data_IF_914906587156
#
_entry.id   IF_914906587156
#
_cell.length_a   1.000
_cell.length_b   1.000
_cell.length_c   1.000
_cell.angle_alpha   90.00
_cell.angle_beta   90.00
_cell.angle_gamma   90.00
#
_symmetry.space_group_name_H-M   'P 1'
#
loop_
_entity.id
_entity.type
_entity.pdbx_description
1 polymer ?
#
# COMPACT_ATOMS: atom_id res chain seq x y z
N UNK A 1 10.46 23.42 16.61
CA UNK A 1 9.27 22.95 15.35
C UNK A 1 9.57 21.68 14.92
N UNK A 2 8.52 20.90 15.69
CA UNK A 2 8.58 19.47 15.31
C UNK A 2 7.88 19.41 14.12
N UNK A 3 8.81 18.66 12.81
CA UNK A 3 7.80 18.32 11.43
C UNK A 3 7.58 16.76 11.80
N UNK A 4 6.49 16.38 11.00
CA UNK A 4 6.23 14.64 11.22
C UNK A 4 5.13 14.42 10.04
N UNK A 5 5.67 13.43 9.67
CA UNK A 5 4.77 12.32 8.01
C UNK A 5 4.03 11.52 8.87
N UNK A 6 3.16 10.94 8.70
CA UNK A 6 2.56 9.70 8.34
C UNK A 6 2.76 8.88 7.95
N UNK A 7 3.52 8.90 6.96
CA UNK A 7 4.60 8.01 5.72
C UNK A 7 5.80 8.59 5.29
N UNK A 8 6.17 7.33 5.08
CA UNK A 8 7.61 7.62 4.69
C UNK A 8 7.75 8.73 3.08
N UNK A 9 6.78 7.99 2.44
CA UNK A 9 7.01 8.86 0.98
C UNK A 9 6.87 10.18 1.35
N UNK A 10 6.00 10.59 2.02
CA UNK A 10 5.80 12.49 2.75
C UNK A 10 7.10 12.90 2.66
N UNK A 11 7.29 12.44 4.35
CA UNK A 11 8.82 12.66 5.02
C UNK A 11 10.16 13.13 4.02
N UNK A 12 10.38 12.12 2.31
CA UNK A 12 10.97 11.81 1.63
C UNK A 12 10.50 12.95 0.80
N UNK A 13 9.37 13.11 0.77
CA UNK A 13 9.06 14.58 -0.51
C UNK A 13 9.30 16.19 0.02
N UNK A 14 9.01 16.01 1.61
CA UNK A 14 9.20 17.30 2.48
C UNK A 14 10.96 17.15 2.29
N UNK A 15 11.87 16.21 2.51
CA UNK A 15 13.14 16.63 2.37
C UNK A 15 13.56 16.92 1.40
N UNK A 16 13.15 16.28 0.07
CA UNK A 16 13.43 17.11 -1.36
C UNK A 16 13.34 18.24 -1.42
N UNK A 17 12.43 18.67 -1.08
CA UNK A 17 12.04 20.16 -1.45
C UNK A 17 12.72 21.23 -0.71
N UNK A 18 12.92 20.69 1.12
CA UNK A 18 13.05 21.48 1.86
C UNK A 18 14.59 21.34 2.79
N UNK A 19 15.42 19.96 2.68
CA UNK A 19 16.12 19.63 3.12
C UNK A 19 15.75 19.05 4.30
N UNK A 20 14.33 19.21 4.85
CA UNK A 20 14.02 19.04 6.73
C UNK A 20 14.04 17.57 6.78
N UNK A 21 14.12 17.01 7.31
CA UNK A 21 13.97 15.90 8.00
C UNK A 21 12.81 15.72 8.67
N UNK A 22 11.61 15.06 8.25
CA UNK A 22 10.68 14.83 8.97
C UNK A 22 10.45 13.72 9.58
N UNK A 23 10.10 13.64 10.97
CA UNK A 23 9.94 12.65 11.82
C UNK A 23 8.65 11.44 10.97
N UNK A 24 8.84 10.16 10.53
CA UNK A 24 7.75 9.16 10.07
C UNK A 24 7.08 8.81 11.58
N UNK A 25 5.57 9.19 11.85
CA UNK A 25 4.91 9.00 12.90
C UNK A 25 3.47 8.14 12.35
N UNK A 26 3.35 6.42 11.85
CA UNK A 26 2.26 6.15 11.15
C UNK A 26 1.31 5.79 12.33
N UNK A 27 -0.05 5.91 11.10
CA UNK A 27 -1.39 6.07 12.08
C UNK A 27 -1.42 4.79 12.49
N UNK A 28 -1.56 4.43 13.80
CA UNK A 28 -2.00 3.81 14.73
C UNK A 28 -3.33 2.55 14.26
N UNK A 29 -4.40 3.17 13.87
CA UNK A 29 -5.51 3.12 13.60
C UNK A 29 -6.18 1.88 14.45
N UNK A 30 -5.91 2.42 15.88
CA UNK A 30 -6.55 1.44 17.04
C UNK A 30 -8.21 1.47 17.19
N UNK A 31 -8.16 2.51 16.73
CA UNK A 31 -10.18 2.27 16.79
C UNK A 31 -11.07 1.24 16.09
N UNK A 32 -10.08 0.46 14.93
CA UNK A 32 -10.84 -0.84 14.02
C UNK A 32 -11.30 -1.90 15.31
N UNK A 33 -10.68 -1.81 16.01
CA UNK A 33 -11.20 -2.94 17.35
C UNK A 33 -11.09 -4.26 16.89
N UNK A 34 -10.65 -4.49 15.67
CA UNK A 34 -10.98 -6.13 15.18
C UNK A 34 -9.51 -6.37 14.41
N UNK A 35 -9.30 -8.28 14.79
CA UNK A 35 -8.44 -8.76 13.96
C UNK A 35 -8.25 -9.36 13.33
N UNK A 36 -7.59 -10.49 12.32
CA UNK A 36 -7.52 -11.51 11.73
C UNK A 36 -8.15 -12.61 12.08
N UNK A 37 -9.19 -13.04 12.02
CA UNK A 37 -10.16 -14.26 12.08
C UNK A 37 -10.83 -14.63 10.83
N UNK A 38 -9.60 -15.39 10.22
CA UNK A 38 -10.68 -15.76 8.61
C UNK A 38 -11.76 -16.67 9.22
N UNK A 39 -12.55 -16.46 8.04
CA UNK A 39 -13.67 -17.95 8.01
C UNK A 39 -13.48 -18.54 6.60
N UNK A 40 -13.50 -19.93 6.71
CA UNK A 40 -13.56 -20.93 5.70
C UNK A 40 -14.64 -20.41 4.65
N UNK A 41 -14.28 -20.49 3.60
CA UNK A 41 -15.47 -20.16 2.81
C UNK A 41 -15.53 -19.13 2.33
N UNK A 42 -15.05 -17.98 2.80
CA UNK A 42 -14.49 -16.52 2.25
C UNK A 42 -13.84 -16.21 1.23
N UNK A 43 -13.88 -15.58 0.35
CA UNK A 43 -13.17 -15.27 -0.88
C UNK A 43 -11.97 -14.41 -0.03
N UNK A 44 -11.04 -14.64 -0.89
CA UNK A 44 -9.97 -12.86 -0.63
C UNK A 44 -10.77 -12.06 -1.69
N UNK A 45 -10.55 -10.61 -0.98
CA UNK A 45 -10.86 -9.72 -1.24
C UNK A 45 -10.03 -8.68 -2.19
N UNK A 46 -10.47 -8.01 -3.33
CA UNK A 46 -9.60 -7.39 -4.57
C UNK A 46 -9.89 -5.62 -3.90
N UNK A 47 -9.41 -5.19 -3.39
CA UNK A 47 -9.48 -3.63 -2.83
C UNK A 47 -9.45 -2.72 -4.14
N UNK A 48 -10.49 -1.65 -3.94
CA UNK A 48 -10.51 -0.71 -5.08
C UNK A 48 -9.29 -0.57 -6.26
N UNK A 49 -9.53 -0.73 -7.40
CA UNK A 49 -8.29 -0.11 -8.20
C UNK A 49 -9.39 1.07 -9.08
N UNK A 50 -8.20 2.13 -8.67
CA UNK A 50 -9.03 3.37 -9.48
C UNK A 50 -9.04 3.58 -11.01
N UNK A 51 -7.63 3.05 -11.41
CA UNK A 51 -7.69 3.34 -12.79
C UNK A 51 -8.44 2.22 -13.50
N UNK A 52 -9.33 2.46 -14.46
CA UNK A 52 -10.73 1.85 -15.03
C UNK A 52 -9.85 0.87 -16.08
N UNK A 53 -9.36 1.06 -16.90
CA UNK A 53 -8.52 0.62 -17.95
C UNK A 53 -7.87 -0.60 -17.12
N UNK A 54 -6.94 -0.17 -16.46
CA UNK A 54 -6.12 -1.19 -15.76
C UNK A 54 -6.82 -2.00 -14.97
N UNK A 55 -8.08 -1.98 -14.48
CA UNK A 55 -8.99 -2.56 -13.54
C UNK A 55 -9.45 -4.05 -14.51
N UNK A 56 -10.15 -3.75 -15.52
CA UNK A 56 -10.39 -4.71 -16.46
C UNK A 56 -9.53 -4.99 -17.04
N UNK A 57 -8.08 -4.69 -17.63
CA UNK A 57 -6.82 -5.66 -17.71
C UNK A 57 -6.13 -6.78 -16.67
N UNK A 58 -6.24 -5.51 -15.32
CA UNK A 58 -6.19 -7.20 -13.84
C UNK A 58 -6.91 -7.85 -13.81
N UNK A 59 -8.15 -7.56 -14.19
CA UNK A 59 -9.65 -8.41 -13.83
C UNK A 59 -9.37 -9.75 -15.28
N UNK A 60 -8.53 -9.47 -16.30
CA UNK A 60 -8.38 -10.52 -17.25
C UNK A 60 -7.26 -11.02 -17.02
N UNK A 61 -6.18 -10.76 -16.88
CA UNK A 61 -4.70 -11.29 -16.53
C UNK A 61 -4.90 -12.19 -15.82
N UNK A 62 -5.72 -11.90 -14.20
CA UNK A 62 -6.12 -12.80 -12.96
C UNK A 62 -7.07 -14.52 -13.48
N UNK A 63 -8.15 -13.60 -14.18
CA UNK A 63 -8.68 -15.00 -14.22
C UNK A 63 -8.08 -15.84 -15.59
N UNK A 64 -7.29 -15.27 -16.22
CA UNK A 64 -6.39 -16.49 -17.58
C UNK A 64 -5.37 -17.10 -15.97
N UNK A 65 -4.88 -16.23 -15.55
CA UNK A 65 -3.91 -17.05 -14.42
C UNK A 65 -4.82 -17.83 -13.56
N UNK A 66 -5.63 -18.09 -13.01
CA UNK A 66 -6.67 -19.16 -12.87
C UNK A 66 -6.93 -20.24 -13.46
N UNK A 67 -7.50 -19.90 -14.89
CA UNK A 67 -8.24 -20.92 -15.89
C UNK A 67 -6.62 -21.94 -16.15
N UNK A 68 -5.28 -21.09 -16.56
CA UNK A 68 -4.44 -21.89 -17.13
C UNK A 68 -3.11 -22.31 -15.83
N UNK A 69 -3.37 -22.16 -15.09
CA UNK A 69 -2.47 -22.90 -13.40
C UNK A 69 -4.11 -23.75 -13.19
N UNK A 70 -5.27 -23.64 -13.02
CA UNK A 70 -5.84 -24.84 -12.96
C UNK A 70 -6.66 -24.96 -11.49
N UNK A 71 -5.94 -23.44 -10.92
CA UNK A 71 -6.25 -23.20 -9.27
C UNK A 71 -7.70 -22.60 -9.23
N UNK A 72 -8.41 -22.85 -8.41
CA UNK A 72 -9.96 -22.20 -7.83
C UNK A 72 -9.28 -21.77 -6.31
N UNK A 73 -9.62 -20.36 -6.38
CA UNK A 73 -9.64 -19.51 -4.98
C UNK A 73 -10.70 -18.89 -5.79
N UNK A 74 -11.70 -18.63 -4.40
CA UNK A 74 -12.27 -17.62 -4.45
C UNK A 74 -11.68 -16.09 -4.27
N UNK A 75 -12.00 -15.47 -5.29
CA UNK A 75 -11.76 -14.19 -5.30
C UNK A 75 -13.01 -12.95 -5.63
N UNK A 76 -13.43 -12.02 -4.92
CA UNK A 76 -14.39 -11.00 -5.02
C UNK A 76 -13.83 -9.52 -4.79
N UNK A 77 -14.70 -8.37 -5.68
CA UNK A 77 -14.23 -6.85 -5.29
C UNK A 77 -15.23 -6.90 -3.64
N UNK A 78 -13.98 -5.93 -3.35
CA UNK A 78 -14.48 -5.20 -1.72
C UNK A 78 -16.67 -4.72 -2.15
N UNK A 79 -16.71 -4.03 -2.73
CA UNK A 79 -17.48 -3.28 -3.57
C UNK A 79 -19.04 -4.55 -3.82
N UNK A 80 -18.78 -5.58 -4.23
CA UNK A 80 -19.32 -7.18 -4.71
C UNK A 80 -19.96 -7.36 -3.59
N UNK A 81 -18.78 -7.40 -2.32
CA UNK A 81 -19.30 -7.68 -0.99
C UNK A 81 -19.75 -7.39 -0.04
N UNK A 82 -19.43 -6.28 -0.12
CA UNK A 82 -19.97 -5.00 0.60
C UNK A 82 -20.16 -3.90 -0.45
N UNK A 83 -22.10 -3.72 -0.36
CA UNK A 83 -22.29 -2.67 -1.21
C UNK A 83 -22.55 -1.54 -0.82
N UNK A 84 -22.51 -1.38 0.64
CA UNK A 84 -22.66 0.04 0.92
C UNK A 84 -21.26 0.21 2.63
N UNK A 85 -21.34 -0.50 3.42
CA UNK A 85 -20.84 -0.12 4.78
C UNK A 85 -20.58 -1.46 5.48
N UNK A 86 -19.12 -1.58 5.48
CA UNK A 86 -18.89 -3.04 6.33
C UNK A 86 -18.25 -3.02 7.95
N UNK A 87 -18.35 -3.68 8.39
CA UNK A 87 -17.78 -3.68 10.16
C UNK A 87 -15.85 -3.68 9.54
N UNK A 88 -15.05 -3.53 10.52
CA UNK A 88 -13.84 -4.02 10.32
C UNK A 88 -13.62 -5.47 10.88
N UNK A 89 -14.23 -5.94 12.11
CA UNK A 89 -14.53 -7.28 11.88
C UNK A 89 -14.56 -8.28 10.92
N UNK A 90 -15.96 -7.70 10.09
CA UNK A 90 -16.33 -8.36 8.80
C UNK A 90 -15.01 -8.94 7.46
N UNK A 91 -14.15 -7.70 7.51
CA UNK A 91 -13.08 -7.23 6.72
C UNK A 91 -11.61 -8.66 7.11
N UNK A 92 -11.87 -8.55 8.31
CA UNK A 92 -10.77 -9.43 8.90
C UNK A 92 -11.42 -10.87 8.97
N UNK A 93 -12.54 -11.59 8.57
CA UNK A 93 -12.75 -12.82 8.39
C UNK A 93 -12.38 -13.49 6.89
N UNK A 94 -12.02 -12.11 6.23
CA UNK A 94 -11.90 -12.63 4.72
C UNK A 94 -10.06 -13.12 4.77
N UNK A 95 -9.71 -14.12 3.73
CA UNK A 95 -8.29 -15.11 4.08
C UNK A 95 -7.23 -13.65 3.90
N UNK A 96 -7.35 -12.74 2.64
CA UNK A 96 -6.59 -11.48 2.65
C UNK A 96 -6.87 -10.62 1.83
N UNK A 97 -6.22 -9.80 1.29
CA UNK A 97 -6.69 -8.74 0.49
C UNK A 97 -5.49 -8.45 -0.69
N UNK A 98 -6.08 -8.56 -2.17
CA UNK A 98 -5.27 -8.04 -3.32
C UNK A 98 -4.92 -6.67 -3.53
N UNK A 99 -3.76 -6.13 -3.60
CA UNK A 99 -3.85 -4.55 -4.22
C UNK A 99 -3.47 -4.86 -5.16
N UNK A 100 -3.85 -3.17 -5.94
CA UNK A 100 -3.47 -2.84 -6.87
C UNK A 100 -3.54 -1.33 -6.40
N UNK A 101 -2.42 -0.65 -5.83
CA UNK A 101 -2.60 0.47 -5.50
C UNK A 101 -3.05 1.75 -6.32
N UNK A 102 -3.63 2.84 -6.20
CA UNK A 102 -4.16 3.79 -6.77
C UNK A 102 -3.08 5.07 -5.82
N UNK A 103 -2.59 5.00 -4.40
CA UNK A 103 -2.10 5.94 -3.67
C UNK A 103 -0.45 5.31 -3.23
N UNK A 104 0.27 6.10 -2.41
CA UNK A 104 1.65 6.06 -1.79
C UNK A 104 1.30 5.37 -0.50
N UNK A 105 0.02 5.93 0.16
CA UNK A 105 -0.32 6.19 1.37
C UNK A 105 -1.70 6.07 1.60
N UNK A 106 -3.00 5.07 2.25
CA UNK A 106 -3.96 5.24 2.14
C UNK A 106 -4.33 4.77 3.64
N UNK A 107 -5.61 5.35 4.32
CA UNK A 107 -5.76 5.29 5.75
C UNK A 107 -6.32 3.74 5.77
N UNK A 108 -7.20 3.18 5.15
CA UNK A 108 -7.69 1.62 4.75
C UNK A 108 -6.36 0.81 4.97
N UNK A 109 -5.64 1.11 4.20
CA UNK A 109 -4.29 0.62 3.94
C UNK A 109 -3.48 0.21 5.88
N UNK A 110 -3.73 0.99 6.25
CA UNK A 110 -2.78 0.93 7.61
C UNK A 110 -4.07 0.81 8.60
N UNK A 111 -5.05 0.54 8.21
CA UNK A 111 -6.41 -0.07 9.24
C UNK A 111 -6.45 -1.67 8.77
N UNK A 112 -6.34 -1.91 7.68
CA UNK A 112 -6.24 -3.18 7.22
C UNK A 112 -4.75 -3.94 7.66
N UNK A 113 -3.97 -3.77 7.94
CA UNK A 113 -2.67 -3.93 7.95
C UNK A 113 -2.35 -4.71 9.53
N UNK A 114 -3.11 -2.95 10.48
CA UNK A 114 -3.12 -2.88 11.34
C UNK A 114 -4.21 -4.41 12.26
N UNK A 115 -5.00 -4.21 11.54
CA UNK A 115 -6.03 -5.75 11.91
C UNK A 115 -5.57 -6.98 11.29
N UNK A 116 -4.23 -6.95 11.04
CA UNK A 116 -3.17 -8.16 10.94
C UNK A 116 -3.86 -9.23 9.65
N UNK A 117 -4.48 -8.57 8.71
CA UNK A 117 -5.35 -9.28 7.61
C UNK A 117 -4.07 -9.41 6.94
N UNK A 118 -3.73 -10.44 6.12
CA UNK A 118 -2.37 -10.73 4.98
C UNK A 118 -2.90 -9.85 3.39
N UNK A 119 -1.94 -8.91 3.45
CA UNK A 119 -1.95 -8.08 2.09
C UNK A 119 -1.33 -8.56 1.08
N UNK A 120 -1.71 -8.32 -0.42
CA UNK A 120 -1.21 -8.86 -1.69
C UNK A 120 -0.24 -7.96 -2.21
N UNK A 121 0.95 -7.49 -2.20
CA UNK A 121 0.92 -6.43 -3.08
C UNK A 121 1.58 -6.56 -4.33
N UNK A 122 1.81 -5.95 -5.53
CA UNK A 122 2.73 -6.28 -6.73
C UNK A 122 4.07 -5.52 -6.40
N UNK A 123 5.37 -6.21 -6.34
CA UNK A 123 6.78 -6.15 -6.30
C UNK A 123 6.63 -4.66 -7.02
N UNK A 124 8.00 -3.91 -6.34
CA UNK A 124 8.17 -2.71 -6.85
C UNK A 124 8.25 -2.52 -8.26
N UNK A 125 8.99 -3.65 -8.85
CA UNK A 125 9.20 -3.77 -10.54
C UNK A 125 8.12 -3.55 -11.17
N UNK A 126 7.14 -4.67 -10.74
CA UNK A 126 5.68 -4.60 -10.85
C UNK A 126 5.39 -3.35 -11.22
N UNK A 127 4.96 -3.06 -9.76
CA UNK A 127 4.26 -1.36 -9.73
C UNK A 127 4.91 -0.52 -10.91
N UNK A 128 6.07 -0.42 -10.85
CA UNK A 128 6.56 0.74 -11.67
C UNK A 128 6.19 0.59 -13.02
N UNK A 129 6.42 -0.43 -13.61
CA UNK A 129 5.83 -0.89 -14.53
C UNK A 129 4.60 -0.86 -15.08
N UNK A 130 3.62 -0.97 -14.30
CA UNK A 130 1.98 -0.79 -14.49
C UNK A 130 1.38 0.85 -14.44
N UNK A 131 2.81 1.70 -13.77
CA UNK A 131 2.56 2.88 -13.17
C UNK A 131 2.80 3.87 -14.51
N UNK A 132 4.28 3.44 -14.84
CA UNK A 132 4.78 3.85 -16.35
C UNK A 132 3.78 3.85 -17.22
N UNK A 133 3.07 2.88 -17.43
CA UNK A 133 2.27 2.20 -18.29
C UNK A 133 1.00 2.95 -18.52
N UNK A 134 0.27 2.32 -17.65
CA UNK A 134 -1.16 2.73 -17.51
C UNK A 134 -1.49 3.67 -16.15
N UNK A 135 -0.57 4.66 -15.39
CA UNK A 135 -0.83 5.35 -14.26
C UNK A 135 -1.22 4.72 -13.09
N UNK A 136 -1.58 3.92 -13.02
CA UNK A 136 -2.08 2.97 -11.59
C UNK A 136 -2.35 3.37 -10.69
N UNK A 137 -1.02 3.86 -10.16
CA UNK A 137 -1.11 5.12 -9.17
C UNK A 137 -1.19 6.30 -9.25
N UNK A 138 -2.02 6.50 -9.73
CA UNK A 138 -2.37 8.08 -10.41
C UNK A 138 -2.48 9.38 -9.25
N UNK A 139 -2.70 8.78 -7.99
CA UNK A 139 -2.97 9.81 -6.65
C UNK A 139 -1.45 9.99 -6.19
N UNK A 140 -0.20 10.01 -7.09
CA UNK A 140 1.03 9.93 -6.39
C UNK A 140 1.87 10.89 -6.25
N UNK A 141 1.18 11.87 -7.40
CA UNK A 141 1.73 14.09 -7.74
C UNK A 141 0.42 13.94 -8.04
N UNK A 142 0.05 15.48 -7.77
CA UNK A 142 -0.96 16.00 -7.82
C UNK A 142 -1.54 16.23 -9.31
N UNK A 143 -0.42 16.58 -10.36
CA UNK A 143 -0.55 16.93 -11.75
C UNK A 143 -1.76 15.79 -11.87
N UNK A 144 -1.16 14.42 -11.76
CA UNK A 144 -1.69 13.09 -12.45
C UNK A 144 -3.01 12.61 -11.85
N UNK A 145 -3.67 13.31 -10.78
CA UNK A 145 -4.83 13.10 -10.68
C UNK A 145 -6.09 14.21 -11.76
N UNK A 146 -5.34 15.71 -11.84
CA UNK A 146 -5.69 16.11 -12.92
C UNK A 146 -5.70 15.85 -14.25
N UNK A 147 -5.08 14.50 -14.55
CA UNK A 147 -4.74 13.98 -15.75
C UNK A 147 -3.69 15.22 -16.48
N UNK A 148 -2.86 15.39 -15.97
CA UNK A 148 -1.80 16.80 -16.29
C UNK A 148 -0.87 16.22 -16.43
N UNK A 149 0.02 14.84 -16.36
CA UNK A 149 1.54 14.67 -15.83
C UNK A 149 2.47 15.06 -16.34
N UNK A 150 3.20 15.96 -15.44
CA UNK A 150 4.58 16.75 -15.51
C UNK A 150 6.00 15.57 -15.58
N UNK A 151 6.73 16.07 -16.39
CA UNK A 151 8.16 15.58 -16.45
C UNK A 151 9.38 15.78 -15.52
N UNK A 152 8.30 16.97 -14.38
CA UNK A 152 9.59 17.77 -13.56
C UNK A 152 8.62 18.28 -12.59
N UNK A 153 9.12 19.00 -11.67
CA UNK A 153 8.74 19.96 -10.43
C UNK A 153 8.54 21.43 -11.16
N UNK A 154 7.91 22.72 -10.53
CA UNK A 154 7.98 23.67 -10.82
C UNK A 154 8.93 24.36 -10.06
N UNK A 155 9.37 23.90 -8.73
CA UNK A 155 10.52 24.03 -8.15
C UNK A 155 11.75 22.92 -8.18
N UNK A 156 12.94 23.33 -8.12
CA UNK A 156 13.89 22.31 -8.06
C UNK A 156 13.90 21.70 -6.80
N UNK A 157 14.58 20.13 -6.33
CA UNK A 157 14.57 19.54 -5.13
C UNK A 157 16.40 20.64 -4.48
N UNK A 158 16.36 20.97 -3.27
CA UNK A 158 17.90 20.64 -2.49
C UNK A 158 18.65 20.18 -1.91
N UNK A 159 17.98 18.65 -2.24
CA UNK A 159 19.29 17.78 -2.12
C UNK A 159 19.72 17.58 -3.53
N UNK A 160 20.75 16.72 -3.23
CA UNK A 160 22.05 16.32 -4.06
C UNK A 160 20.91 15.87 -5.72
N UNK A 161 21.54 16.46 -6.26
CA UNK A 161 21.39 16.51 -8.14
C UNK A 161 20.82 14.79 -8.88
N UNK A 162 21.60 13.92 -8.21
CA UNK A 162 21.19 12.98 -8.93
C UNK A 162 20.12 12.07 -8.32
N UNK A 163 19.68 12.77 -7.39
CA UNK A 163 18.17 12.23 -6.58
C UNK A 163 16.84 12.64 -7.62
N UNK A 164 16.25 11.75 -8.41
CA UNK A 164 15.15 12.20 -9.45
C UNK A 164 13.89 13.00 -8.77
N UNK A 165 13.62 13.53 -9.74
CA UNK A 165 12.45 14.40 -9.38
C UNK A 165 11.13 13.58 -8.94
N UNK A 166 10.51 14.09 -7.79
CA UNK A 166 9.15 13.41 -7.46
C UNK A 166 8.30 13.16 -8.08
N UNK A 167 8.20 14.48 -9.02
CA UNK A 167 7.20 14.68 -9.85
C UNK A 167 7.29 14.72 -11.47
N UNK A 168 8.20 13.66 -11.80
CA UNK A 168 8.59 13.34 -12.95
C UNK A 168 7.70 11.53 -13.07
N UNK A 169 6.48 11.58 -13.99
CA UNK A 169 5.72 10.80 -14.34
C UNK A 169 6.23 9.88 -15.44
N UNK A 170 7.52 9.89 -16.26
CA UNK A 170 7.55 10.06 -17.77
C UNK A 170 8.99 8.95 -17.34
N UNK A 171 9.78 9.50 -16.40
CA UNK A 171 10.85 8.46 -16.28
C UNK A 171 11.00 7.39 -15.22
N UNK A 172 10.91 5.92 -15.87
CA UNK A 172 10.47 4.92 -14.98
C UNK A 172 12.05 4.77 -13.86
N UNK A 173 13.22 5.91 -13.88
CA UNK A 173 13.95 5.63 -12.65
C UNK A 173 13.74 6.58 -11.56
N UNK A 174 12.75 7.71 -11.59
CA UNK A 174 12.08 8.58 -10.93
C UNK A 174 10.94 7.82 -9.89
N UNK A 175 9.76 7.25 -11.09
CA UNK A 175 8.69 6.78 -10.52
C UNK A 175 9.00 5.84 -9.58
N UNK A 176 9.99 4.39 -10.02
CA UNK A 176 10.32 3.59 -9.27
C UNK A 176 11.37 4.50 -7.74
N UNK A 177 12.22 5.02 -8.06
CA UNK A 177 13.03 5.79 -6.75
C UNK A 177 12.05 6.24 -5.72
N UNK A 178 10.81 6.37 -5.97
CA UNK A 178 9.90 7.26 -5.69
C UNK A 178 9.14 6.07 -4.56
N UNK A 179 8.51 5.31 -5.52
CA UNK A 179 7.50 4.35 -5.29
C UNK A 179 7.52 3.35 -4.02
N UNK A 180 9.32 3.47 -4.05
CA UNK A 180 9.86 2.28 -2.90
C UNK A 180 9.48 2.75 -1.29
N UNK A 181 9.12 4.29 -1.55
CA UNK A 181 8.63 4.99 -0.26
C UNK A 181 7.05 4.57 0.30
N UNK A 182 6.39 3.89 -0.28
CA UNK A 182 4.91 3.91 -0.08
C UNK A 182 5.25 3.01 0.98
N UNK A 183 3.74 2.84 2.09
CA UNK A 183 3.66 2.35 3.10
C UNK A 183 3.70 0.83 2.79
N UNK A 184 3.14 0.23 1.60
CA UNK A 184 3.63 -1.56 1.59
C UNK A 184 4.70 -1.81 1.31
N UNK A 185 5.53 -1.23 1.17
CA UNK A 185 7.27 -1.35 0.90
C UNK A 185 8.02 -1.65 2.51
N UNK A 186 7.52 -0.55 2.94
CA UNK A 186 8.44 -0.65 4.59
C UNK A 186 7.88 -1.56 5.25
N UNK A 187 6.43 -2.32 5.50
CA UNK A 187 5.84 -2.94 6.59
C UNK A 187 6.82 -4.25 6.21
N UNK A 188 7.01 -4.85 7.35
CA UNK A 188 7.02 -6.27 7.26
C UNK A 188 5.94 -7.42 7.09
N UNK A 189 6.16 -8.37 6.41
CA UNK A 189 4.79 -9.20 6.34
C UNK A 189 3.70 -8.93 5.21
N UNK A 190 4.20 -8.31 4.44
CA UNK A 190 3.10 -7.88 3.34
C UNK A 190 3.87 -9.11 2.14
N UNK A 191 2.90 -9.48 1.24
CA UNK A 191 3.27 -10.91 -0.04
C UNK A 191 3.28 -10.00 -1.01
N UNK A 192 4.31 -10.02 -1.50
CA UNK A 192 4.74 -9.07 -3.13
C UNK A 192 4.84 -10.50 -4.13
N UNK A 193 4.15 -10.16 -5.31
CA UNK A 193 4.07 -10.64 -6.49
C UNK A 193 4.70 -9.84 -7.32
N UNK A 194 5.36 -10.76 -8.50
CA UNK A 194 6.03 -10.09 -9.83
C UNK A 194 4.89 -10.33 -10.98
N UNK A 195 3.89 -10.86 -11.00
CA UNK A 195 3.29 -11.88 -12.11
C UNK A 195 1.80 -12.10 -11.41
N UNK A 196 0.26 -12.06 -12.23
CA UNK A 196 -1.08 -12.66 -11.77
C UNK A 196 -0.70 -13.80 -11.49
N UNK A 197 0.17 -14.78 -12.23
CA UNK A 197 0.21 -16.19 -12.00
C UNK A 197 0.92 -16.50 -10.46
N UNK A 198 2.18 -15.51 -10.25
CA UNK A 198 2.85 -15.74 -8.37
C UNK A 198 1.96 -15.37 -7.72
N UNK A 199 1.07 -14.70 -7.84
CA UNK A 199 -0.17 -13.93 -7.01
C UNK A 199 -0.95 -14.99 -6.97
N UNK A 200 -1.81 -15.97 -7.82
CA UNK A 200 -2.68 -17.13 -7.93
C UNK A 200 -2.08 -18.12 -7.06
N UNK A 201 -0.48 -18.47 -7.31
CA UNK A 201 0.15 -19.73 -6.67
C UNK A 201 0.15 -18.94 -4.79
N UNK A 202 0.59 -17.90 -4.58
CA UNK A 202 0.79 -17.41 -3.31
C UNK A 202 -0.80 -17.26 -2.98
N UNK A 203 -1.76 -17.14 -3.33
CA UNK A 203 -3.02 -17.30 -3.01
C UNK A 203 -3.19 -18.61 -2.17
N UNK A 204 -2.29 -19.65 -2.47
CA UNK A 204 -2.87 -20.88 -2.00
C UNK A 204 -1.82 -21.57 -0.97
N UNK A 205 -0.43 -20.93 -1.49
CA UNK A 205 0.99 -21.57 -0.97
C UNK A 205 1.00 -20.71 0.41
N UNK A 206 0.54 -19.43 0.68
CA UNK A 206 0.99 -18.58 1.62
C UNK A 206 0.25 -19.18 3.23
N UNK A 207 1.12 -19.10 3.83
CA UNK A 207 0.90 -19.84 5.43
C UNK A 207 -0.22 -18.55 6.06
N UNK A 208 -1.18 -17.68 5.71
CA UNK A 208 -1.69 -16.63 6.26
C UNK A 208 -1.81 -16.38 7.44
N UNK A 209 -2.23 -17.62 8.58
CA UNK A 209 -2.39 -17.77 9.72
C UNK A 209 -0.62 -17.12 10.35
N UNK A 210 -0.20 -17.76 9.74
CA UNK A 210 1.61 -17.10 10.20
C UNK A 210 2.28 -15.73 9.93
N UNK A 211 1.59 -15.66 8.76
CA UNK A 211 1.73 -13.79 8.07
C UNK A 211 1.45 -12.93 9.04
N UNK A 212 -0.23 -13.60 9.46
CA UNK A 212 -1.10 -12.83 10.24
C UNK A 212 -0.25 -12.49 12.17
N UNK A 213 0.01 -13.41 12.24
CA UNK A 213 0.78 -13.72 13.72
C UNK A 213 1.83 -12.80 13.98
N UNK A 214 2.62 -12.59 12.65
CA UNK A 214 4.10 -12.15 12.65
C UNK A 214 3.86 -10.55 12.61
N UNK A 215 2.60 -10.46 11.71
CA UNK A 215 2.16 -8.97 11.97
C UNK A 215 1.79 -8.57 12.97
N UNK A 216 0.81 -9.08 14.01
CA UNK A 216 0.65 -8.69 14.89
C UNK A 216 1.71 -8.53 16.04
N UNK A 217 2.93 -9.78 16.38
CA UNK A 217 3.92 -9.17 16.85
C UNK A 217 4.73 -7.87 16.33
N UNK A 218 5.00 -7.63 15.59
CA UNK A 218 5.35 -6.20 15.02
C UNK A 218 4.38 -4.73 15.16
N UNK A 219 3.52 -5.03 14.78
CA UNK A 219 2.04 -4.42 15.24
C UNK A 219 2.06 -3.62 16.59
N UNK A 220 2.38 -5.24 17.87
CA UNK A 220 2.34 -4.73 19.00
C UNK A 220 3.16 -4.00 19.69
N UNK A 221 4.77 -4.00 19.04
CA UNK A 221 5.81 -3.61 19.25
C UNK A 221 5.41 -2.16 18.73
N UNK A 222 5.31 -1.66 17.43
CA UNK A 222 5.36 -0.23 16.84
C UNK A 222 4.07 0.03 17.71
N UNK A 223 3.12 -0.40 18.12
CA UNK A 223 2.01 0.63 18.99
C UNK A 223 3.08 0.89 19.94
N UNK A 224 3.65 0.16 21.15
CA UNK A 224 4.94 0.74 22.09
C UNK A 224 5.71 1.98 21.50
N UNK A 225 5.99 1.74 20.55
CA UNK A 225 7.28 3.02 19.75
C UNK A 225 6.48 4.19 19.82
N UNK A 226 5.34 4.00 18.94
CA UNK A 226 4.47 5.22 18.42
C UNK A 226 3.91 6.38 19.85
N UNK A 227 3.54 5.25 20.88
CA UNK A 227 3.35 5.83 22.28
C UNK A 227 4.55 6.84 22.94
N UNK A 228 5.50 6.12 23.16
CA UNK A 228 6.91 6.99 23.53
C UNK A 228 6.92 7.86 22.36
N UNK A 229 7.02 7.72 21.01
CA UNK A 229 7.41 8.95 20.29
C UNK A 229 6.78 10.22 20.18
N UNK A 230 5.03 9.90 20.58
CA UNK A 230 4.38 10.74 20.81
C UNK A 230 4.52 11.66 22.49
N UNK A 231 4.83 10.23 23.37
CA UNK A 231 5.35 11.23 24.69
C UNK A 231 6.50 11.98 24.67
N UNK A 232 7.43 11.44 24.02
CA UNK A 232 8.35 12.52 23.81
C UNK A 232 8.35 13.50 23.37
N UNK A 233 7.22 13.86 21.77
CA UNK A 233 7.48 15.04 21.15
C UNK A 233 6.35 15.85 21.87
N UNK A 234 5.40 15.66 22.95
CA UNK A 234 4.43 16.04 23.65
C UNK A 234 5.02 16.82 24.80
N UNK A 235 6.31 16.35 25.47
CA UNK A 235 6.98 16.74 26.80
C UNK A 235 8.04 17.80 26.43
N UNK A 236 8.20 18.05 24.97
CA UNK A 236 9.00 19.24 24.31
C UNK A 236 8.58 20.33 23.90
N UNK A 237 7.41 20.21 24.07
CA UNK A 237 6.35 21.37 23.50
C UNK A 237 5.63 22.07 24.85
N UNK A 238 6.07 21.40 25.64
CA UNK A 238 5.90 21.80 27.58
C UNK A 238 7.03 22.97 27.68
#
# INVERSE_FOLDING_TARGET
>A
NVIAGNNLYDAEYIRYFTGVKAIVLPSLCAYTNASYKQVIGKPFIIAPIHEKNFHSKFMSMLTDSFKHLKIAVAVAHLRDVYKSHYKYSQLAEHPGIIYVPYQVSVMSLFEQYRMNIPLFFPSLDLLTEWHHTYGVVNERTWDSVSGKKKNASIVSGVLDPNIPDPNNEFDLHAIRYWLKFSDFYQWPHIIYFNSTDELVIKLTTTNLTQVSLNMKVYNANLKQYLFEQWRQILQRIK
#
